data_IF_627475294658
#
_entry.id   IF_627475294658
#
_cell.length_a   1.000
_cell.length_b   1.000
_cell.length_c   1.000
_cell.angle_alpha   90.00
_cell.angle_beta   90.00
_cell.angle_gamma   90.00
#
_symmetry.space_group_name_H-M   'P 1'
#
loop_
_entity.id
_entity.type
_entity.pdbx_description
1 polymer ?
#
# COMPACT_ATOMS: atom_id res chain seq x y z
N UNK A 1 -11.36 29.04 6.02
CA UNK A 1 -9.81 29.42 6.76
C UNK A 1 -9.42 27.48 6.30
N UNK A 2 -8.99 27.46 5.13
CA UNK A 2 -8.93 26.32 4.28
C UNK A 2 -7.03 26.00 4.83
N UNK A 3 -7.19 24.89 5.60
CA UNK A 3 -5.76 23.99 5.37
C UNK A 3 -4.93 23.94 4.51
N UNK A 4 -4.46 24.43 3.91
CA UNK A 4 -3.09 23.70 2.66
C UNK A 4 -2.22 23.07 3.25
N UNK A 5 -2.48 21.81 3.19
CA UNK A 5 -1.35 20.65 3.89
C UNK A 5 -1.03 20.44 2.13
N UNK A 6 -0.10 20.97 1.64
CA UNK A 6 0.18 20.50 0.55
C UNK A 6 2.49 20.09 0.81
N UNK A 7 2.24 18.87 0.39
CA UNK A 7 3.66 18.52 1.21
C UNK A 7 5.02 20.15 0.47
N UNK A 8 5.24 20.56 1.20
CA UNK A 8 6.39 21.68 0.99
C UNK A 8 7.67 20.43 0.93
N UNK A 9 7.92 20.06 -0.38
CA UNK A 9 8.84 19.75 -1.12
C UNK A 9 9.19 20.96 -2.05
N UNK A 10 10.48 21.20 -1.76
CA UNK A 10 11.00 22.12 -2.82
C UNK A 10 11.43 21.92 -4.37
N UNK A 11 11.12 22.22 -5.51
CA UNK A 11 11.45 21.69 -6.51
C UNK A 11 12.87 21.67 -6.96
N UNK A 12 13.23 20.35 -7.41
CA UNK A 12 14.77 20.07 -7.72
C UNK A 12 14.60 21.33 -8.93
N UNK A 13 15.64 22.28 -9.67
CA UNK A 13 15.40 23.06 -10.56
C UNK A 13 16.05 22.37 -11.92
N UNK A 14 17.36 20.89 -11.52
CA UNK A 14 17.86 20.57 -12.40
C UNK A 14 17.92 19.60 -12.95
N UNK A 15 16.55 19.00 -13.72
CA UNK A 15 16.57 17.53 -14.33
C UNK A 15 15.97 17.81 -15.81
N UNK A 16 17.21 18.38 -16.76
CA UNK A 16 17.49 17.55 -18.00
C UNK A 16 16.25 16.00 -18.38
N UNK A 17 15.10 16.33 -18.50
CA UNK A 17 14.32 15.07 -19.21
C UNK A 17 15.23 14.22 -19.24
N UNK A 18 15.63 12.92 -18.63
CA UNK A 18 16.27 11.62 -19.11
C UNK A 18 15.49 11.11 -20.28
N UNK A 19 15.68 10.91 -20.82
CA UNK A 19 15.17 10.23 -22.51
C UNK A 19 14.20 9.07 -21.79
N UNK A 20 14.14 8.91 -20.95
CA UNK A 20 13.23 7.41 -19.99
C UNK A 20 12.10 8.75 -19.98
N UNK A 21 11.53 9.63 -19.94
CA UNK A 21 10.35 10.14 -19.69
C UNK A 21 9.81 10.91 -20.51
N UNK A 22 10.76 10.88 -21.99
CA UNK A 22 10.49 11.44 -23.21
C UNK A 22 8.60 10.85 -23.57
N UNK A 23 7.73 12.16 -23.58
CA UNK A 23 6.78 11.78 -23.96
C UNK A 23 5.61 10.78 -22.58
N UNK A 24 6.38 11.15 -21.11
CA UNK A 24 5.46 10.51 -19.85
C UNK A 24 4.18 11.38 -20.09
N UNK A 25 2.71 11.00 -20.00
CA UNK A 25 1.62 11.66 -19.97
C UNK A 25 1.30 11.49 -18.49
N UNK A 26 1.83 13.25 -18.21
CA UNK A 26 0.93 13.71 -16.38
C UNK A 26 -0.32 13.28 -16.82
N UNK A 27 -0.92 12.89 -15.60
CA UNK A 27 -2.38 12.81 -15.43
C UNK A 27 -2.90 13.90 -14.63
N UNK A 28 -3.87 14.71 -15.25
CA UNK A 28 -4.29 16.17 -14.12
C UNK A 28 -5.29 15.16 -12.80
N UNK A 29 -5.63 14.14 -13.52
CA UNK A 29 -6.79 14.07 -12.28
C UNK A 29 -6.10 12.89 -11.19
N UNK A 30 -4.95 12.38 -11.38
CA UNK A 30 -4.69 11.33 -10.44
C UNK A 30 -2.77 12.70 -9.69
N UNK A 31 -2.54 11.79 -8.65
CA UNK A 31 -1.41 12.31 -7.68
C UNK A 31 -0.06 11.22 -8.63
N UNK A 32 1.08 11.77 -9.09
CA UNK A 32 1.94 11.61 -9.61
C UNK A 32 3.08 11.79 -8.46
N UNK A 33 3.80 10.33 -8.44
CA UNK A 33 4.34 9.77 -7.48
C UNK A 33 5.83 10.52 -7.75
N UNK A 34 6.02 11.12 -9.11
CA UNK A 34 7.35 11.64 -9.25
C UNK A 34 7.55 12.73 -9.81
N UNK A 35 6.62 13.42 -10.43
CA UNK A 35 6.37 14.95 -11.01
C UNK A 35 5.64 15.40 -10.38
N UNK A 36 5.59 17.01 -10.40
CA UNK A 36 4.15 17.61 -10.01
C UNK A 36 3.66 18.34 -11.71
N UNK A 37 2.40 18.88 -11.07
CA UNK A 37 1.70 18.94 -12.90
C UNK A 37 2.04 19.57 -13.78
N UNK A 38 3.55 20.29 -13.23
CA UNK A 38 4.11 21.32 -14.29
C UNK A 38 5.20 20.74 -14.65
N UNK A 39 5.58 19.80 -14.54
CA UNK A 39 6.63 18.72 -14.88
C UNK A 39 8.02 18.39 -14.28
N UNK A 40 7.73 19.84 -12.91
CA UNK A 40 9.08 19.09 -12.73
C UNK A 40 9.15 18.01 -11.03
N UNK A 41 10.56 17.69 -10.98
CA UNK A 41 10.64 16.63 -10.25
C UNK A 41 10.40 16.79 -8.61
N UNK A 42 9.75 15.86 -8.32
CA UNK A 42 9.42 15.59 -6.98
C UNK A 42 11.37 15.13 -6.09
N UNK A 43 11.43 15.90 -5.14
CA UNK A 43 12.43 15.31 -4.23
C UNK A 43 12.91 14.31 -3.72
N UNK A 44 11.49 14.05 -3.66
CA UNK A 44 11.38 12.43 -3.57
C UNK A 44 12.01 11.20 -4.29
N UNK A 45 11.84 11.61 -5.52
CA UNK A 45 12.06 10.50 -6.70
C UNK A 45 13.33 10.78 -6.96
N UNK A 46 14.08 12.06 -6.83
CA UNK A 46 15.57 12.67 -7.61
C UNK A 46 16.35 11.06 -7.46
N UNK A 47 17.04 10.58 -6.40
CA UNK A 47 17.82 9.53 -6.25
C UNK A 47 17.72 8.56 -6.66
N UNK A 48 16.14 7.68 -6.74
CA UNK A 48 15.27 6.91 -7.95
C UNK A 48 16.16 7.20 -9.40
N UNK A 49 15.86 8.10 -9.53
CA UNK A 49 15.49 8.28 -11.41
C UNK A 49 17.34 9.06 -11.44
N UNK A 50 17.94 9.54 -10.61
CA UNK A 50 19.65 9.44 -10.84
C UNK A 50 19.92 7.79 -10.60
N UNK A 51 19.82 7.01 -10.20
CA UNK A 51 20.14 5.72 -10.12
C UNK A 51 19.69 4.58 -11.20
N UNK A 52 18.22 4.87 -11.88
CA UNK A 52 18.21 4.48 -12.91
C UNK A 52 18.79 5.38 -14.41
N UNK A 53 18.99 6.61 -14.34
CA UNK A 53 19.28 7.36 -15.64
C UNK A 53 20.77 6.94 -15.84
N UNK A 54 21.51 6.68 -14.68
CA UNK A 54 23.11 6.18 -14.92
C UNK A 54 23.47 4.81 -15.39
N UNK A 55 21.86 3.56 -16.04
CA UNK A 55 21.94 2.76 -16.29
C UNK A 55 21.36 2.71 -18.10
N UNK A 56 22.32 1.71 -18.70
CA UNK A 56 21.71 1.64 -20.01
C UNK A 56 20.55 0.88 -20.20
N UNK A 57 18.89 1.97 -20.99
CA UNK A 57 17.86 1.22 -21.24
C UNK A 57 17.70 -0.71 -21.43
N UNK A 58 18.75 -1.01 -22.00
CA UNK A 58 18.93 -2.42 -22.46
C UNK A 58 19.48 -3.36 -21.59
N UNK A 59 20.16 -2.81 -20.13
CA UNK A 59 20.87 -3.37 -19.06
C UNK A 59 19.43 -3.66 -18.11
N UNK A 60 18.63 -2.16 -18.12
CA UNK A 60 17.46 -2.40 -17.44
C UNK A 60 16.03 -3.69 -17.67
N UNK A 61 16.09 -3.61 -19.34
CA UNK A 61 15.03 -4.38 -19.08
C UNK A 61 15.87 -6.18 -19.26
N UNK A 62 17.01 -5.78 -19.53
CA UNK A 62 17.43 -7.87 -19.55
C UNK A 62 17.31 -7.65 -17.72
N UNK A 63 17.28 -6.98 -16.83
CA UNK A 63 17.19 -7.19 -15.23
C UNK A 63 15.45 -7.51 -14.91
N UNK A 64 14.82 -6.83 -16.12
CA UNK A 64 13.41 -7.30 -15.52
C UNK A 64 12.78 -8.09 -16.06
N UNK A 65 13.13 -8.64 -17.14
CA UNK A 65 13.35 -10.36 -17.34
C UNK A 65 13.55 -10.86 -16.74
N UNK A 66 15.08 -10.94 -16.31
CA UNK A 66 15.80 -12.17 -14.96
C UNK A 66 14.65 -12.01 -14.08
N UNK A 67 14.35 -11.13 -13.35
CA UNK A 67 13.37 -10.87 -12.15
C UNK A 67 12.02 -11.83 -12.70
N UNK A 68 11.56 -11.75 -14.24
CA UNK A 68 10.48 -11.89 -14.42
C UNK A 68 10.30 -13.45 -14.27
N UNK A 69 11.87 -14.40 -14.90
CA UNK A 69 11.90 -15.89 -14.89
C UNK A 69 12.09 -15.92 -13.28
N UNK A 70 12.81 -15.47 -13.12
CA UNK A 70 13.53 -15.90 -11.05
C UNK A 70 12.02 -15.81 -10.37
N UNK A 71 11.00 -15.22 -10.89
CA UNK A 71 9.56 -15.36 -9.66
C UNK A 71 8.43 -16.87 -10.86
N UNK A 72 8.51 -17.13 -11.94
CA UNK A 72 8.16 -18.36 -12.25
C UNK A 72 9.25 -19.55 -11.99
N UNK A 73 10.51 -19.51 -11.98
CA UNK A 73 11.35 -20.33 -11.60
C UNK A 73 10.39 -21.17 -9.73
N UNK A 74 10.16 -18.99 -8.88
CA UNK A 74 9.98 -19.20 -7.59
C UNK A 74 8.73 -19.64 -7.27
N UNK A 75 8.05 -20.22 -8.84
CA UNK A 75 6.63 -20.14 -8.87
C UNK A 75 5.85 -19.04 -7.37
N UNK A 76 6.33 -17.67 -7.80
CA UNK A 76 5.99 -16.54 -7.13
C UNK A 76 5.25 -15.93 -8.66
N UNK A 77 3.90 -16.80 -8.49
CA UNK A 77 2.77 -16.27 -9.53
C UNK A 77 1.62 -15.71 -9.15
N UNK A 78 0.49 -15.50 -10.09
CA UNK A 78 -0.38 -14.51 -9.62
C UNK A 78 -1.41 -14.60 -10.88
N UNK A 79 -2.36 -15.37 -10.40
CA UNK A 79 -3.58 -15.47 -11.03
C UNK A 79 -4.47 -14.42 -11.64
N UNK A 80 -4.61 -13.94 -12.76
CA UNK A 80 -5.64 -13.32 -13.47
C UNK A 80 -6.40 -13.92 -14.23
N UNK A 81 -7.69 -13.78 -13.73
CA UNK A 81 -8.71 -14.43 -14.68
C UNK A 81 -8.64 -15.95 -15.40
N UNK A 82 -7.35 -16.57 -14.58
CA UNK A 82 -7.62 -17.96 -14.44
C UNK A 82 -6.65 -18.37 -15.67
N UNK A 83 -5.35 -17.18 -15.86
CA UNK A 83 -4.01 -17.66 -16.70
C UNK A 83 -3.38 -16.92 -15.43
N UNK A 84 -2.28 -18.33 -15.04
CA UNK A 84 -0.76 -18.29 -14.33
C UNK A 84 -0.17 -17.06 -15.03
N UNK A 85 0.16 -16.28 -14.38
CA UNK A 85 1.06 -15.55 -14.36
C UNK A 85 2.34 -14.77 -13.54
N UNK A 86 3.87 -14.70 -14.10
CA UNK A 86 4.50 -13.73 -13.32
C UNK A 86 3.78 -12.86 -12.13
N UNK A 87 4.38 -12.45 -10.97
CA UNK A 87 3.97 -11.66 -10.41
C UNK A 87 4.24 -10.45 -11.42
N UNK A 88 3.27 -9.30 -11.36
CA UNK A 88 3.55 -8.07 -11.84
C UNK A 88 4.51 -7.25 -11.04
N UNK A 89 5.41 -7.46 -11.01
CA UNK A 89 6.60 -6.20 -10.18
C UNK A 89 6.78 -5.04 -11.12
N UNK A 90 6.75 -3.70 -10.64
CA UNK A 90 7.38 -2.78 -11.25
C UNK A 90 8.60 -2.68 -10.73
N UNK A 91 9.80 -2.26 -11.44
CA UNK A 91 11.05 -2.26 -10.97
C UNK A 91 11.10 -0.79 -10.40
N UNK A 92 10.64 0.20 -11.01
CA UNK A 92 10.56 1.67 -10.50
C UNK A 92 9.24 2.07 -9.21
N UNK A 93 10.83 1.93 -8.15
CA UNK A 93 9.55 1.50 -6.45
C UNK A 93 8.92 3.18 -6.59
N UNK A 94 7.69 3.03 -5.68
CA UNK A 94 6.91 4.05 -5.01
C UNK A 94 7.60 4.88 -4.15
N UNK A 95 7.97 5.49 -3.78
CA UNK A 95 8.82 6.68 -2.65
C UNK A 95 7.54 6.84 -1.73
N UNK A 96 8.09 6.17 -0.76
CA UNK A 96 6.98 6.95 0.34
C UNK A 96 8.11 7.39 1.71
N UNK A 97 7.46 8.84 1.81
CA UNK A 97 8.26 9.78 2.87
C UNK A 97 8.47 9.42 4.16
N UNK A 98 9.34 9.97 5.10
CA UNK A 98 9.23 9.36 6.45
C UNK A 98 8.32 10.70 6.88
N UNK A 99 7.74 11.47 6.01
CA UNK A 99 6.63 12.41 6.40
C UNK A 99 5.39 11.66 6.62
N UNK A 100 5.31 11.00 4.91
CA UNK A 100 4.12 10.44 4.32
C UNK A 100 3.90 9.01 5.38
N UNK A 101 5.29 8.42 5.76
CA UNK A 101 4.50 7.01 6.70
C UNK A 101 4.09 7.35 8.01
N UNK A 102 4.84 8.17 8.72
CA UNK A 102 4.67 8.91 9.98
C UNK A 102 3.22 9.21 10.00
N UNK A 103 2.10 10.14 9.11
CA UNK A 103 0.96 10.01 9.18
C UNK A 103 0.20 8.50 8.66
N UNK A 104 0.81 7.72 8.10
CA UNK A 104 -0.06 6.77 7.97
C UNK A 104 -0.07 5.35 9.20
N UNK A 105 1.55 5.65 9.57
CA UNK A 105 1.52 4.76 10.78
C UNK A 105 0.27 5.04 11.60
N UNK A 106 0.84 6.57 11.90
CA UNK A 106 -0.54 7.37 13.38
C UNK A 106 -2.01 6.79 12.60
N UNK A 107 -2.67 7.07 11.54
CA UNK A 107 -3.62 6.40 10.73
C UNK A 107 -3.76 5.19 11.18
N UNK A 108 -2.73 4.14 10.92
CA UNK A 108 -3.05 2.80 10.61
C UNK A 108 -3.34 2.32 12.55
N UNK A 109 -2.49 2.60 13.04
CA UNK A 109 -2.57 2.77 14.62
C UNK A 109 -4.29 3.23 15.08
N UNK A 110 -4.48 4.28 14.63
CA UNK A 110 -5.85 4.49 15.47
C UNK A 110 -7.05 3.84 15.22
N UNK A 111 -6.75 3.24 13.78
CA UNK A 111 -7.89 2.47 12.81
C UNK A 111 -7.66 0.74 13.88
N UNK A 112 -6.52 0.15 13.81
CA UNK A 112 -6.36 -1.14 14.37
C UNK A 112 -6.60 -0.62 15.97
N UNK A 113 -7.01 0.00 16.57
CA UNK A 113 -7.01 0.39 18.40
C UNK A 113 -8.78 0.30 17.81
N UNK A 114 -9.66 0.96 16.42
CA UNK A 114 -10.81 0.90 16.38
C UNK A 114 -11.17 -0.67 16.74
N UNK A 115 -10.71 -0.87 15.81
CA UNK A 115 -11.19 -1.82 14.99
C UNK A 115 -11.61 -3.35 16.16
N UNK A 116 -9.96 -3.27 16.76
CA UNK A 116 -9.91 -4.19 18.10
C UNK A 116 -11.14 -3.98 19.09
N UNK A 117 -11.27 -2.79 19.49
CA UNK A 117 -12.48 -2.06 20.07
C UNK A 117 -13.59 -2.54 20.00
N UNK A 118 -13.91 -2.19 18.12
CA UNK A 118 -15.21 -3.29 18.23
C UNK A 118 -15.29 -4.47 18.10
N UNK A 119 -14.63 -5.26 18.07
CA UNK A 119 -14.63 -6.78 17.74
C UNK A 119 -14.73 -6.73 19.84
N UNK A 120 -13.87 -6.03 20.49
CA UNK A 120 -13.98 -6.42 21.77
C UNK A 120 -15.85 -6.50 22.25
N UNK A 121 -16.46 -5.30 21.96
CA UNK A 121 -17.65 -5.04 22.32
C UNK A 121 -18.65 -5.86 21.27
N UNK A 122 -18.47 -6.43 20.32
CA UNK A 122 -19.10 -7.33 19.30
C UNK A 122 -19.20 -8.75 20.10
N UNK A 123 -17.85 -9.25 20.27
CA UNK A 123 -18.02 -10.59 21.28
C UNK A 123 -18.03 -10.43 22.82
N UNK A 124 -18.64 -9.01 23.23
CA UNK A 124 -18.89 -9.08 24.56
C UNK A 124 -20.40 -8.07 24.97
N UNK A 125 -19.77 -7.09 25.40
CA UNK A 125 -21.25 -6.21 25.79
C UNK A 125 -22.12 -6.27 24.66
N UNK A 126 -21.80 -5.82 23.44
CA UNK A 126 -22.58 -5.56 22.40
C UNK A 126 -23.14 -3.95 22.40
N UNK A 127 -22.44 -3.04 23.03
CA UNK A 127 -22.84 -1.64 23.75
C UNK A 127 -23.22 -1.02 22.03
N UNK A 128 -22.56 -1.11 20.73
CA UNK A 128 -22.49 -0.74 19.54
C UNK A 128 -24.09 -0.86 18.73
N UNK A 129 -24.36 -2.47 19.21
CA UNK A 129 -25.96 -2.79 19.14
C UNK A 129 -26.88 -2.18 19.68
N UNK A 130 -26.97 -1.86 21.04
CA UNK A 130 -27.84 -1.11 22.00
C UNK A 130 -28.00 0.09 21.47
N UNK A 131 -26.40 1.16 21.87
CA UNK A 131 -26.42 2.39 21.16
C UNK A 131 -27.00 2.92 19.52
N UNK A 132 -27.02 1.41 19.15
CA UNK A 132 -27.97 1.80 17.64
C UNK A 132 -26.84 1.67 16.22
N UNK A 133 -25.48 1.98 16.86
CA UNK A 133 -24.51 2.79 15.70
C UNK A 133 -24.55 1.47 15.12
N UNK A 134 -25.00 0.56 14.81
CA UNK A 134 -24.99 -0.72 14.17
C UNK A 134 -26.15 -2.03 13.95
N UNK A 135 -26.70 -2.19 13.45
CA UNK A 135 -27.72 -2.88 13.57
C UNK A 135 -27.60 -4.26 13.66
N UNK A 136 -27.74 -5.07 14.84
CA UNK A 136 -27.43 -6.48 15.69
C UNK A 136 -27.51 -7.31 14.21
N UNK A 137 -28.51 -7.01 13.28
CA UNK A 137 -28.91 -8.38 11.44
C UNK A 137 -27.34 -8.10 11.09
N UNK A 138 -26.67 -7.16 10.71
CA UNK A 138 -25.44 -6.94 9.79
C UNK A 138 -24.52 -7.59 10.49
N UNK A 139 -24.36 -7.91 11.82
CA UNK A 139 -23.05 -8.77 12.21
C UNK A 139 -23.34 -10.24 11.93
N UNK A 140 -25.03 -10.67 12.85
CA UNK A 140 -25.25 -12.02 13.23
C UNK A 140 -25.22 -12.99 11.92
N UNK A 141 -25.84 -11.98 10.50
CA UNK A 141 -25.85 -12.78 9.24
C UNK A 141 -24.82 -12.57 8.63
N UNK A 142 -23.36 -11.90 9.12
CA UNK A 142 -22.16 -12.19 8.52
C UNK A 142 -21.54 -13.74 8.88
N UNK A 143 -21.02 -14.14 7.46
CA UNK A 143 -20.70 -15.60 7.57
C UNK A 143 -19.39 -15.58 8.40
N UNK A 144 -18.89 -14.55 8.51
CA UNK A 144 -17.23 -14.63 9.46
C UNK A 144 -17.89 -14.29 10.98
N UNK A 145 -19.35 -14.10 11.64
CA UNK A 145 -19.57 -14.04 12.91
C UNK A 145 -19.81 -15.66 13.22
N UNK A 146 -18.65 -15.54 14.36
CA UNK A 146 -17.95 -16.76 15.01
C UNK A 146 -19.58 -16.83 17.06
N UNK A 147 -20.59 -17.19 16.71
CA UNK A 147 -21.64 -17.37 18.12
C UNK A 147 -20.44 -17.52 18.92
N UNK A 148 -19.71 -18.98 18.91
CA UNK A 148 -19.42 -19.57 19.77
C UNK A 148 -17.78 -18.92 20.28
N UNK A 149 -17.27 -17.62 19.48
CA UNK A 149 -16.22 -16.91 20.10
C UNK A 149 -16.71 -15.46 21.00
N UNK A 150 -18.51 -15.74 21.35
CA UNK A 150 -19.07 -14.69 22.39
C UNK A 150 -18.36 -15.01 23.73
N UNK A 151 -18.29 -14.02 24.02
CA UNK A 151 -17.50 -13.73 25.51
C UNK A 151 -16.04 -14.52 25.78
N UNK A 152 -15.28 -14.90 24.41
CA UNK A 152 -13.81 -15.58 24.74
C UNK A 152 -12.89 -14.08 25.13
N UNK A 153 -11.76 -14.05 25.67
CA UNK A 153 -11.35 -12.81 26.12
C UNK A 153 -9.66 -14.06 25.85
N UNK A 154 -9.00 -13.48 24.55
CA UNK A 154 -8.07 -13.40 23.98
C UNK A 154 -7.14 -12.92 24.90
N UNK A 155 -5.92 -14.04 25.15
CA UNK A 155 -4.61 -13.43 25.71
C UNK A 155 -4.24 -12.38 25.02
N UNK A 156 -3.79 -11.52 26.34
CA UNK A 156 -3.29 -10.08 26.02
C UNK A 156 -4.48 -8.98 25.54
N UNK A 157 -5.77 -9.55 25.63
CA UNK A 157 -7.03 -8.87 24.81
C UNK A 157 -6.30 -8.28 23.39
N UNK A 158 -5.48 -9.07 22.86
CA UNK A 158 -5.47 -9.01 21.20
C UNK A 158 -6.10 -9.99 20.33
N UNK A 159 -7.03 -10.00 19.21
CA UNK A 159 -7.94 -10.42 18.73
C UNK A 159 -7.29 -10.24 17.12
N UNK A 160 -7.32 -9.07 16.76
CA UNK A 160 -6.08 -8.73 15.63
C UNK A 160 -4.64 -8.63 15.56
N UNK A 161 -3.78 -10.05 14.90
CA UNK A 161 -2.87 -10.42 15.42
C UNK A 161 -1.97 -9.66 14.23
N UNK A 162 -2.37 -10.18 13.06
CA UNK A 162 -2.02 -9.02 11.71
C UNK A 162 -2.97 -8.69 11.21
N UNK A 163 -2.87 -7.10 10.92
CA UNK A 163 -3.49 -6.59 9.60
C UNK A 163 -2.99 -6.27 8.13
N UNK A 164 -3.39 -5.98 7.20
CA UNK A 164 -3.22 -5.04 6.01
C UNK A 164 -4.48 -4.39 5.55
N UNK A 165 -3.85 -3.33 6.10
CA UNK A 165 -4.44 -1.74 5.43
C UNK A 165 -4.08 -1.71 3.86
N UNK A 166 -5.47 -1.70 3.03
CA UNK A 166 -5.04 -1.47 1.59
C UNK A 166 -4.68 0.11 1.08
N UNK A 167 -4.04 1.06 0.74
CA UNK A 167 -4.21 2.72 0.93
C UNK A 167 -4.23 2.90 -0.55
N UNK A 168 -4.57 4.17 -1.22
CA UNK A 168 -4.89 4.89 -2.32
C UNK A 168 -4.15 5.42 -1.91
N UNK A 169 -3.58 6.66 -2.75
CA UNK A 169 -3.37 8.08 -2.92
C UNK A 169 -4.10 8.91 -4.00
N UNK A 170 -4.99 9.87 -3.24
CA UNK A 170 -5.79 10.31 -3.98
C UNK A 170 -5.09 11.86 -4.79
N UNK A 171 -5.78 12.44 -5.99
CA UNK A 171 -5.78 13.16 -6.63
C UNK A 171 -4.75 14.52 -5.77
N UNK A 172 -5.54 14.63 -4.53
CA UNK A 172 -4.30 15.66 -3.10
C UNK A 172 -3.14 15.52 -2.89
N UNK A 173 -3.30 14.15 -3.02
CA UNK A 173 -1.83 13.49 -2.84
C UNK A 173 -2.19 12.88 -0.88
N UNK A 174 -3.50 12.97 -0.23
CA UNK A 174 -3.72 12.01 0.29
C UNK A 174 -3.79 11.08 0.75
N UNK A 175 -3.14 10.08 1.51
CA UNK A 175 -3.56 8.59 1.29
C UNK A 175 -4.86 8.57 2.16
N UNK A 176 -5.84 7.38 0.94
CA UNK A 176 -7.23 7.20 1.82
C UNK A 176 -6.83 5.64 2.00
N UNK A 177 -8.06 5.12 3.14
CA UNK A 177 -8.28 3.59 3.42
C UNK A 177 -9.37 3.24 2.49
N UNK A 178 -8.23 1.74 1.76
CA UNK A 178 -9.65 1.30 0.86
C UNK A 178 -10.23 0.19 1.73
N UNK A 179 -9.71 -0.36 2.73
CA UNK A 179 -10.35 -1.63 3.23
C UNK A 179 -9.24 -1.97 4.11
N UNK A 180 -9.72 -3.08 5.06
CA UNK A 180 -8.80 -3.54 6.23
C UNK A 180 -8.96 -4.98 6.25
N UNK A 181 -7.91 -5.70 5.93
CA UNK A 181 -7.84 -7.07 6.10
C UNK A 181 -7.36 -7.54 7.69
N UNK A 182 -8.20 -8.27 8.30
CA UNK A 182 -7.83 -8.27 9.79
C UNK A 182 -8.15 -9.79 10.14
N UNK A 183 -8.19 -10.32 8.96
CA UNK A 183 -8.96 -11.58 9.45
C UNK A 183 -7.17 -12.96 9.16
N UNK A 184 -7.23 -12.90 7.42
CA UNK A 184 -6.10 -13.34 7.08
C UNK A 184 -5.45 -12.44 6.09
N UNK A 185 -4.37 -11.57 5.94
CA UNK A 185 -3.95 -10.60 5.26
C UNK A 185 -2.69 -11.17 4.71
N UNK A 186 -3.50 -10.96 2.86
CA UNK A 186 -2.40 -11.61 2.23
C UNK A 186 -1.18 -10.74 1.57
N UNK A 187 -0.12 -11.36 0.83
CA UNK A 187 0.75 -10.09 0.60
C UNK A 187 2.04 -9.98 1.35
N UNK A 188 2.09 -10.49 2.12
CA UNK A 188 3.88 -10.05 2.78
C UNK A 188 4.89 -11.10 2.53
N UNK A 189 4.66 -12.52 1.87
CA UNK A 189 5.54 -13.76 1.24
C UNK A 189 5.65 -12.89 -0.41
N UNK A 190 4.85 -11.86 -1.06
CA UNK A 190 5.31 -11.48 -2.25
C UNK A 190 6.25 -10.01 -1.57
N UNK A 191 5.93 -9.42 -0.40
CA UNK A 191 6.81 -8.40 -0.40
C UNK A 191 7.99 -8.48 0.12
N UNK A 192 8.26 -10.05 0.94
CA UNK A 192 9.40 -10.40 1.05
C UNK A 192 10.38 -11.04 0.13
N UNK A 193 9.94 -11.76 -0.74
CA UNK A 193 9.92 -12.18 -2.30
C UNK A 193 10.31 -11.20 -3.16
N UNK A 194 9.68 -9.91 -3.17
CA UNK A 194 10.14 -8.91 -3.99
C UNK A 194 11.34 -7.91 -3.20
N UNK A 195 11.21 -7.78 -2.35
CA UNK A 195 12.53 -7.03 -1.56
C UNK A 195 13.71 -8.36 -2.05
N UNK A 196 13.89 -9.83 -1.85
CA UNK A 196 15.32 -10.77 -2.18
C UNK A 196 15.43 -10.22 -3.69
N UNK A 197 14.42 -10.29 -4.46
CA UNK A 197 14.59 -10.29 -5.82
C UNK A 197 14.98 -9.15 -6.40
N UNK A 198 14.66 -7.91 -5.91
CA UNK A 198 15.29 -6.41 -6.19
C UNK A 198 16.67 -6.80 -5.78
N UNK A 199 17.04 -6.87 -4.80
CA UNK A 199 18.47 -6.99 -4.36
C UNK A 199 19.31 -7.42 -4.88
N UNK A 200 18.41 -8.65 -5.83
CA UNK A 200 19.58 -9.99 -6.13
C UNK A 200 19.54 -8.86 -8.15
N UNK A 201 18.76 -8.56 -8.15
CA UNK A 201 18.84 -7.51 -9.70
C UNK A 201 19.33 -6.31 -9.76
N UNK A 202 19.63 -5.72 -8.56
CA UNK A 202 20.03 -4.10 -8.60
C UNK A 202 20.93 -4.31 -7.27
#
# INVERSE_FOLDING_TARGET
TGSKHGGNDPPVTFFTMSPWFDGYPLRPDSFDEVFFADGTLRSAAAGVLEALGQRDPGELHTRVEFLRRTYVDQGVTFDVGGVESPFPLDVVPRIITAADWAQIEAGVQQRVTALEAFLADVYGSGKVFGDGVIPRRIVATSTHYHRVAHGIRPPNGVRIHVSGTDLVRDASGVFRVLEDNVRIPSGVSYVMTNRRAMSTAF
#
